data_IF_630443540854
#
_entry.id   IF_630443540854
#
_cell.length_a   1.000
_cell.length_b   1.000
_cell.length_c   1.000
_cell.angle_alpha   90.00
_cell.angle_beta   90.00
_cell.angle_gamma   90.00
#
_symmetry.space_group_name_H-M   'P 1'
#
loop_
_entity.id
_entity.type
_entity.pdbx_description
1 polymer ?
#
# COMPACT_ATOMS: atom_id res chain seq x y z
N UNK A 1 -40.08 -2.52 5.74
CA UNK A 1 -40.31 -1.78 4.03
C UNK A 1 -39.39 -0.81 3.67
N UNK A 2 -38.43 -0.11 5.00
CA UNK A 2 -37.84 0.46 4.66
C UNK A 2 -36.28 0.32 4.31
N UNK A 3 -35.81 -1.00 4.24
CA UNK A 3 -34.76 -1.63 3.54
C UNK A 3 -34.82 -1.21 2.29
N UNK A 4 -35.69 -1.95 1.58
CA UNK A 4 -35.88 -2.02 -0.03
C UNK A 4 -35.81 -0.34 -0.99
N UNK A 5 -35.99 0.18 -0.11
CA UNK A 5 -35.75 1.85 -0.47
C UNK A 5 -34.79 2.23 -0.69
N UNK A 6 -33.63 2.00 0.44
CA UNK A 6 -32.35 2.33 0.52
C UNK A 6 -31.76 1.68 -0.51
N UNK A 7 -32.25 0.32 -1.18
CA UNK A 7 -31.82 -0.65 -2.16
C UNK A 7 -31.55 0.87 -3.85
N UNK A 8 -33.08 1.20 -3.80
CA UNK A 8 -33.40 1.29 -4.89
C UNK A 8 -33.00 2.36 -5.61
N UNK A 9 -32.38 3.86 -5.17
CA UNK A 9 -32.20 5.37 -5.24
C UNK A 9 -30.82 5.61 -5.24
N UNK A 10 -30.10 5.10 -4.72
CA UNK A 10 -28.73 5.76 -5.02
C UNK A 10 -27.45 5.00 -4.77
N UNK A 11 -27.55 3.74 -4.26
CA UNK A 11 -26.27 2.60 -4.08
C UNK A 11 -26.15 1.64 -5.35
N UNK A 12 -26.62 1.59 -6.06
CA UNK A 12 -26.20 0.86 -7.72
C UNK A 12 -24.49 0.88 -7.80
N UNK A 13 -24.41 1.81 -8.19
CA UNK A 13 -22.84 2.10 -8.32
C UNK A 13 -21.75 1.38 -7.48
N UNK A 14 -22.48 1.64 -6.37
CA UNK A 14 -21.54 1.41 -5.22
C UNK A 14 -21.03 -0.14 -5.03
N UNK A 15 -22.25 -0.89 -5.21
CA UNK A 15 -22.47 -2.57 -5.57
C UNK A 15 -22.05 -2.85 -6.55
N UNK A 16 -22.35 -1.86 -7.88
CA UNK A 16 -21.50 -2.42 -8.88
C UNK A 16 -19.89 -2.86 -8.44
N UNK A 17 -18.80 -1.32 -8.15
CA UNK A 17 -17.42 -1.25 -7.87
C UNK A 17 -17.38 -2.76 -6.85
N UNK A 18 -18.33 -2.89 -5.74
CA UNK A 18 -17.98 -4.19 -5.23
C UNK A 18 -17.99 -5.22 -5.55
N UNK A 19 -18.50 -5.41 -6.31
CA UNK A 19 -19.04 -7.03 -7.61
C UNK A 19 -17.41 -7.00 -8.04
N UNK A 20 -17.14 -5.63 -8.52
CA UNK A 20 -15.62 -5.49 -9.44
C UNK A 20 -14.51 -5.63 -9.02
N UNK A 21 -14.49 -5.34 -7.16
CA UNK A 21 -13.49 -6.08 -6.33
C UNK A 21 -13.59 -7.38 -6.54
N UNK A 22 -14.72 -7.85 -6.13
CA UNK A 22 -14.89 -9.42 -5.58
C UNK A 22 -14.61 -10.11 -6.93
N UNK A 23 -14.71 -9.64 -7.92
CA UNK A 23 -14.60 -10.60 -9.30
C UNK A 23 -12.72 -10.42 -9.71
N UNK A 24 -11.97 -9.10 -9.13
CA UNK A 24 -10.51 -9.28 -9.06
C UNK A 24 -10.06 -10.09 -8.31
N UNK A 25 -10.52 -10.41 -7.03
CA UNK A 25 -10.11 -11.45 -5.80
C UNK A 25 -10.42 -12.67 -6.40
N UNK A 26 -11.21 -12.93 -6.94
CA UNK A 26 -11.74 -14.31 -7.62
C UNK A 26 -10.45 -14.78 -8.56
N UNK A 27 -10.04 -13.51 -9.82
CA UNK A 27 -8.99 -13.67 -10.81
C UNK A 27 -7.58 -14.06 -9.87
N UNK A 28 -7.39 -12.91 -8.78
CA UNK A 28 -5.92 -13.55 -8.06
C UNK A 28 -6.33 -14.71 -7.78
N UNK A 29 -7.46 -15.44 -6.99
CA UNK A 29 -7.39 -17.01 -6.80
C UNK A 29 -7.08 -17.77 -8.00
N UNK A 30 -7.42 -17.93 -9.29
CA UNK A 30 -7.22 -18.30 -10.05
C UNK A 30 -5.93 -18.40 -10.75
N UNK A 31 -5.79 -17.45 -10.59
CA UNK A 31 -4.01 -17.12 -11.24
C UNK A 31 -2.73 -17.69 -10.05
N UNK A 32 -3.06 -17.35 -9.03
CA UNK A 32 -1.95 -18.22 -7.44
C UNK A 32 -3.03 -17.86 -6.21
N UNK A 33 -3.39 -19.04 -5.79
CA UNK A 33 -3.97 -19.48 -4.71
C UNK A 33 -3.02 -19.40 -3.39
N UNK A 34 -2.13 -19.92 -3.45
CA UNK A 34 -0.79 -19.64 -2.54
C UNK A 34 -0.25 -18.20 -2.13
N UNK A 35 0.27 -17.73 -3.35
CA UNK A 35 0.68 -16.14 -3.28
C UNK A 35 -0.31 -15.35 -2.69
N UNK A 36 -1.71 -15.40 -3.05
CA UNK A 36 -2.93 -14.58 -2.68
C UNK A 36 -2.80 -14.95 -0.82
N UNK A 37 -2.85 -16.10 -0.25
CA UNK A 37 -3.11 -16.19 0.76
C UNK A 37 -1.37 -15.88 1.66
N UNK A 38 -0.53 -15.66 1.17
CA UNK A 38 0.31 -15.18 1.55
C UNK A 38 0.49 -13.50 1.33
N UNK A 39 -0.22 -13.03 0.17
CA UNK A 39 -0.26 -11.27 0.80
C UNK A 39 -1.50 -11.02 1.29
N UNK A 40 -2.45 -11.93 1.76
CA UNK A 40 -3.63 -11.77 2.96
C UNK A 40 -2.84 -11.28 4.09
N UNK A 41 -2.00 -12.50 4.45
CA UNK A 41 -1.40 -12.62 5.60
C UNK A 41 -0.09 -12.28 5.63
N UNK A 42 0.61 -11.11 4.87
CA UNK A 42 1.61 -10.75 4.55
C UNK A 42 2.14 -9.77 5.92
N UNK A 43 0.79 -8.87 6.82
CA UNK A 43 1.05 -7.99 7.92
C UNK A 43 1.51 -8.87 9.20
N UNK A 44 0.75 -10.16 8.89
CA UNK A 44 1.18 -11.12 10.19
C UNK A 44 2.84 -12.15 9.84
N UNK A 45 2.61 -12.59 8.84
CA UNK A 45 3.57 -13.42 8.13
C UNK A 45 4.98 -12.75 7.58
N UNK A 46 5.73 -12.60 8.61
CA UNK A 46 7.43 -11.95 7.60
C UNK A 46 8.46 -12.94 6.86
N UNK A 47 7.82 -14.16 7.23
CA UNK A 47 8.53 -14.97 6.08
C UNK A 47 8.01 -15.26 5.14
N UNK A 48 6.98 -14.86 4.58
CA UNK A 48 6.41 -14.41 2.92
C UNK A 48 7.42 -13.60 2.23
N UNK A 49 7.47 -12.61 2.92
CA UNK A 49 8.39 -11.57 2.33
C UNK A 49 9.69 -11.99 2.36
N UNK A 50 10.15 -12.97 2.96
CA UNK A 50 11.59 -13.67 2.72
C UNK A 50 11.53 -14.95 1.47
N UNK A 51 10.55 -15.75 1.55
CA UNK A 51 10.10 -16.37 0.60
C UNK A 51 9.84 -16.17 -0.68
N UNK A 52 9.07 -15.10 -0.87
CA UNK A 52 8.92 -14.25 -2.63
C UNK A 52 9.92 -14.02 -3.33
N UNK A 53 11.44 -13.19 -2.16
CA UNK A 53 12.70 -12.78 -2.60
C UNK A 53 13.56 -14.39 -2.99
N UNK A 54 13.23 -15.51 -2.78
CA UNK A 54 13.83 -16.74 -3.02
C UNK A 54 13.52 -17.09 -3.94
N UNK A 55 12.01 -16.81 -4.40
CA UNK A 55 11.38 -17.30 -5.91
C UNK A 55 11.87 -16.66 -7.45
N UNK A 56 12.79 -15.35 -7.13
CA UNK A 56 12.50 -14.56 -8.43
C UNK A 56 11.78 -13.96 -9.07
N UNK A 57 10.19 -13.70 -8.23
CA UNK A 57 9.03 -13.53 -8.95
C UNK A 57 9.71 -11.96 -9.57
N UNK A 58 9.06 -11.53 -10.68
CA UNK A 58 9.08 -10.73 -11.53
C UNK A 58 7.79 -9.45 -11.12
N UNK A 59 8.23 -8.90 -10.07
CA UNK A 59 7.52 -7.52 -10.09
C UNK A 59 6.34 -7.08 -11.44
N UNK A 60 6.98 -7.83 -12.57
CA UNK A 60 5.87 -7.14 -13.46
C UNK A 60 4.73 -8.65 -13.80
N UNK A 61 4.94 -9.61 -12.97
CA UNK A 61 3.76 -10.67 -13.24
C UNK A 61 2.71 -10.29 -13.06
N UNK A 62 1.56 -10.73 -13.90
CA UNK A 62 -0.01 -11.06 -13.88
C UNK A 62 -0.91 -10.50 -13.03
N UNK A 63 -0.03 -10.89 -12.09
CA UNK A 63 -0.64 -11.32 -10.66
C UNK A 63 -0.38 -10.12 -9.76
N UNK A 64 0.70 -9.63 -9.76
CA UNK A 64 1.21 -8.17 -9.40
C UNK A 64 0.09 -7.28 -9.97
N UNK A 65 0.21 -7.49 -11.12
CA UNK A 65 -0.76 -6.10 -11.97
C UNK A 65 -1.97 -6.02 -11.91
N UNK A 66 -2.80 -7.23 -11.37
CA UNK A 66 -3.44 -7.45 -10.97
C UNK A 66 -4.49 -6.94 -9.61
N UNK A 67 -2.87 -7.43 -8.51
CA UNK A 67 -3.05 -7.40 -7.46
C UNK A 67 -2.93 -5.72 -7.02
N UNK A 68 -2.22 -5.06 -7.83
CA UNK A 68 -2.23 -3.41 -7.79
C UNK A 68 -3.16 -2.91 -8.67
N UNK A 69 -4.21 -2.95 -9.17
CA UNK A 69 -5.38 -2.31 -9.79
C UNK A 69 -6.20 -2.90 -8.42
N UNK A 70 -6.59 -4.08 -7.73
CA UNK A 70 -7.37 -4.05 -6.86
C UNK A 70 -6.91 -3.04 -5.79
N UNK A 71 -5.88 -2.94 -5.26
CA UNK A 71 -5.03 -2.12 -3.97
C UNK A 71 -5.57 -0.53 -4.47
N UNK A 72 -5.25 -0.24 -5.84
CA UNK A 72 -5.98 1.68 -6.03
C UNK A 72 -7.24 1.55 -6.03
N UNK A 73 -8.02 0.74 -6.57
CA UNK A 73 -9.53 1.11 -6.28
C UNK A 73 -10.68 0.80 -5.32
N UNK A 74 -9.55 -0.15 -4.59
CA UNK A 74 -9.34 -0.02 -2.41
C UNK A 74 -9.31 1.24 -1.97
N UNK A 75 -7.99 1.94 -2.47
CA UNK A 75 -7.61 3.05 -1.72
C UNK A 75 -9.05 4.32 -2.52
N UNK A 76 -8.84 4.40 -3.58
CA UNK A 76 -9.71 5.05 -3.61
C UNK A 76 -10.99 5.48 -3.60
N UNK A 77 -12.06 4.11 -3.28
CA UNK A 77 -13.18 4.21 -2.77
C UNK A 77 -13.15 4.73 -0.87
N UNK A 78 -11.86 4.37 -0.25
CA UNK A 78 -11.73 4.80 0.88
C UNK A 78 -11.56 6.07 0.80
N UNK A 79 -10.56 6.51 0.33
CA UNK A 79 -10.71 8.58 -0.05
C UNK A 79 -11.45 9.10 -0.28
N UNK A 80 -13.01 8.18 -1.53
CA UNK A 80 -13.97 9.20 -1.62
C UNK A 80 -14.84 8.77 -0.82
N UNK A 81 -14.83 7.64 0.33
CA UNK A 81 -15.76 8.26 1.42
C UNK A 81 -15.43 8.84 2.52
N UNK A 82 -14.31 9.02 3.31
CA UNK A 82 -13.62 9.79 4.67
C UNK A 82 -14.08 11.80 3.65
N UNK A 83 -13.49 11.64 2.16
CA UNK A 83 -14.20 13.02 1.46
C UNK A 83 -15.65 13.43 1.55
N UNK A 84 -16.65 12.39 1.64
CA UNK A 84 -18.21 12.48 1.51
C UNK A 84 -18.72 12.40 3.15
N UNK A 85 -17.37 12.34 4.02
CA UNK A 85 -18.17 12.89 5.83
C UNK A 85 -17.47 13.92 6.39
N UNK A 86 -16.78 14.33 5.11
CA UNK A 86 -16.41 15.77 5.81
C UNK A 86 -16.91 16.75 5.27
N UNK A 87 -17.89 16.42 4.22
CA UNK A 87 -18.59 17.70 3.19
C UNK A 87 -19.96 16.98 3.56
N UNK A 88 -20.57 17.51 4.95
CA UNK A 88 -22.13 17.77 4.66
C UNK A 88 -23.03 17.80 3.87
N UNK A 89 -23.82 16.76 3.66
CA UNK A 89 -24.50 16.84 1.87
C UNK A 89 -24.39 16.56 0.93
N UNK A 90 -23.14 16.12 0.70
CA UNK A 90 -22.67 15.75 -0.77
C UNK A 90 -22.73 13.94 -1.05
N UNK A 91 -23.74 13.48 -1.64
CA UNK A 91 -23.47 12.22 -2.13
C UNK A 91 -22.72 11.72 -3.07
N UNK A 92 -22.07 11.02 -2.62
CA UNK A 92 -21.23 10.36 -3.62
C UNK A 92 -21.18 9.97 -4.97
N UNK A 93 -21.13 10.81 -6.04
CA UNK A 93 -21.29 10.73 -7.16
C UNK A 93 -20.01 9.31 -7.93
N UNK A 94 -20.78 8.54 -8.88
CA UNK A 94 -19.64 7.44 -9.87
C UNK A 94 -18.59 8.77 -10.02
N UNK A 95 -18.71 9.72 -10.77
CA UNK A 95 -17.89 10.60 -11.57
C UNK A 95 -16.69 11.30 -10.66
N UNK A 96 -17.28 11.60 -9.40
CA UNK A 96 -16.53 11.86 -8.36
C UNK A 96 -15.33 10.53 -7.99
N UNK A 97 -16.27 9.37 -7.94
CA UNK A 97 -15.01 7.88 -7.52
C UNK A 97 -14.46 8.06 -8.76
N UNK A 98 -14.70 8.24 -9.54
CA UNK A 98 -13.95 7.95 -11.09
C UNK A 98 -12.72 8.99 -10.96
N UNK A 99 -12.63 9.76 -10.64
CA UNK A 99 -11.84 11.27 -10.57
C UNK A 99 -10.73 10.39 -9.76
N UNK A 100 -11.02 10.83 -8.19
CA UNK A 100 -10.47 9.87 -7.25
C UNK A 100 -9.54 8.99 -7.89
N UNK A 101 -10.35 7.92 -8.28
CA UNK A 101 -9.65 6.32 -8.70
C UNK A 101 -8.79 6.98 -9.61
N UNK A 102 -8.64 7.44 -11.01
CA UNK A 102 -7.61 8.11 -11.61
C UNK A 102 -6.51 8.88 -10.71
N UNK A 103 -6.82 9.25 -9.98
CA UNK A 103 -5.78 10.09 -9.14
C UNK A 103 -5.02 9.36 -8.45
N UNK A 104 -5.58 8.61 -7.55
CA UNK A 104 -5.03 7.47 -7.22
C UNK A 104 -4.34 6.48 -7.85
N UNK A 105 -4.61 5.81 -8.97
CA UNK A 105 -4.16 4.95 -9.98
C UNK A 105 -2.72 5.49 -10.06
N UNK A 106 -2.66 6.99 -10.82
CA UNK A 106 -1.96 7.74 -11.27
C UNK A 106 -0.20 7.94 -10.30
N UNK A 107 -1.01 8.61 -9.27
CA UNK A 107 0.23 8.98 -7.90
C UNK A 107 0.51 7.42 -7.60
N UNK A 108 0.02 6.06 -7.56
CA UNK A 108 0.65 4.83 -7.01
C UNK A 108 2.03 4.69 -7.64
N UNK A 109 1.22 4.97 -9.76
CA UNK A 109 2.06 4.37 -10.82
C UNK A 109 3.13 5.19 -10.36
N UNK A 110 3.26 6.54 -10.46
CA UNK A 110 4.62 7.40 -10.20
C UNK A 110 5.06 6.77 -9.16
N UNK A 111 4.73 6.80 -8.13
CA UNK A 111 5.66 6.25 -7.06
C UNK A 111 5.87 4.85 -7.03
N UNK A 112 5.72 3.75 -8.14
CA UNK A 112 6.38 2.86 -8.11
C UNK A 112 7.26 2.97 -9.13
N UNK A 113 7.10 3.48 -10.18
CA UNK A 113 8.12 3.39 -11.33
C UNK A 113 9.44 4.96 -10.81
N UNK A 114 9.03 5.81 -9.27
CA UNK A 114 10.48 6.56 -8.60
C UNK A 114 11.38 5.83 -8.38
N UNK A 115 10.52 4.54 -7.21
CA UNK A 115 11.27 3.63 -6.39
C UNK A 115 11.99 2.56 -7.03
N UNK A 116 11.67 2.01 -8.26
CA UNK A 116 12.24 0.91 -9.16
C UNK A 116 13.01 1.86 -9.81
N UNK A 117 13.65 2.91 -10.66
CA UNK A 117 14.62 3.95 -11.01
C UNK A 117 15.24 4.33 -9.74
N UNK A 118 14.90 4.66 -8.68
CA UNK A 118 16.07 4.69 -7.46
C UNK A 118 16.72 3.39 -7.12
N UNK A 119 16.01 2.60 -7.12
CA UNK A 119 16.76 1.29 -6.61
C UNK A 119 17.36 0.62 -8.07
N UNK A 120 17.63 1.26 -9.16
CA UNK A 120 18.79 0.94 -10.28
C UNK A 120 19.76 2.16 -10.60
N UNK A 121 19.44 2.97 -9.69
CA UNK A 121 20.66 4.38 -9.67
C UNK A 121 21.40 3.59 -8.09
N UNK A 122 20.76 3.53 -7.34
CA UNK A 122 21.86 2.99 -6.39
C UNK A 122 22.22 1.69 -6.36
N UNK A 123 22.27 0.99 -6.77
CA UNK A 123 23.25 -0.17 -7.08
C UNK A 123 22.82 -1.39 -6.01
N UNK A 124 21.76 -0.74 -5.29
CA UNK A 124 21.49 -2.35 -3.81
C UNK A 124 20.37 -2.75 -4.24
N UNK A 125 21.01 -3.27 -5.06
CA UNK A 125 19.28 -4.30 -6.12
C UNK A 125 18.97 -5.38 -4.94
N UNK A 126 20.02 -5.58 -3.80
CA UNK A 126 19.13 -6.70 -2.87
C UNK A 126 18.09 -6.47 -2.10
N UNK A 127 18.59 -5.43 -1.00
CA UNK A 127 18.49 -5.04 0.37
C UNK A 127 17.57 -4.05 0.22
N UNK A 128 17.49 -3.01 -1.30
CA UNK A 128 16.03 -2.14 -0.96
C UNK A 128 14.98 -2.97 -1.99
N UNK A 129 15.25 -4.39 -2.57
CA UNK A 129 14.37 -5.00 -2.76
C UNK A 129 13.48 -5.88 -1.90
N UNK A 130 13.86 -6.13 -0.83
CA UNK A 130 13.60 -6.55 0.20
C UNK A 130 12.42 -5.44 0.94
N UNK A 131 12.96 -4.63 1.20
CA UNK A 131 12.37 -3.29 1.37
C UNK A 131 10.91 -2.65 0.62
N UNK A 132 11.08 -2.82 -0.72
CA UNK A 132 9.66 -2.41 -1.43
C UNK A 132 9.28 -3.57 -1.44
N UNK A 133 9.27 -4.90 -1.40
CA UNK A 133 8.15 -6.03 -1.49
C UNK A 133 7.61 -6.27 -0.04
N UNK A 134 7.96 -5.70 1.06
CA UNK A 134 8.02 -5.84 2.23
C UNK A 134 6.75 -4.37 2.24
N UNK A 135 6.98 -3.63 1.99
CA UNK A 135 6.59 -2.37 2.02
C UNK A 135 4.95 -2.82 1.01
N UNK A 136 5.26 -3.28 -0.03
CA UNK A 136 3.98 -3.34 -1.04
C UNK A 136 2.99 -4.23 -0.48
N UNK A 137 3.96 -5.59 0.13
CA UNK A 137 2.79 -6.51 0.16
C UNK A 137 2.00 -6.17 2.21
N UNK A 138 2.53 -5.52 2.59
CA UNK A 138 1.65 -4.75 3.71
C UNK A 138 0.42 -3.85 3.25
N UNK A 139 0.70 -3.05 2.47
CA UNK A 139 -0.25 -2.47 1.84
C UNK A 139 -1.36 -2.89 0.73
N UNK A 140 -1.24 -4.22 0.65
CA UNK A 140 -1.79 -5.02 -0.16
C UNK A 140 -2.67 -5.67 1.09
N UNK A 141 -2.26 -6.22 2.05
CA UNK A 141 -3.03 -6.66 2.96
C UNK A 141 -3.92 -5.95 3.79
N UNK A 142 -3.53 -4.92 3.50
CA UNK A 142 -4.31 -4.05 4.28
C UNK A 142 -5.69 -3.64 3.26
N UNK A 143 -5.45 -3.67 2.38
CA UNK A 143 -6.71 -3.65 0.82
C UNK A 143 -7.22 -4.68 1.59
N UNK A 144 -6.89 -5.87 1.28
CA UNK A 144 -7.92 -6.82 1.60
C UNK A 144 -8.47 -6.53 3.08
N UNK A 145 -8.04 -6.44 4.55
CA UNK A 145 -8.56 -5.65 5.80
C UNK A 145 -9.82 -4.60 5.26
N UNK A 146 -9.56 -3.51 4.51
CA UNK A 146 -10.14 -2.53 3.88
C UNK A 146 -11.56 -2.93 3.25
N UNK A 147 -11.33 -3.66 2.47
CA UNK A 147 -12.53 -4.44 1.73
C UNK A 147 -13.72 -4.91 2.49
N UNK A 148 -13.20 -5.56 3.74
CA UNK A 148 -13.97 -6.40 4.65
C UNK A 148 -15.07 -5.40 5.78
N UNK A 149 -13.66 -4.56 5.65
CA UNK A 149 -14.36 -3.11 6.59
C UNK A 149 -15.65 -2.28 5.71
N UNK A 150 -15.53 -2.58 4.89
CA UNK A 150 -16.53 -1.85 3.32
C UNK A 150 -17.80 -2.46 3.59
N UNK A 151 -17.61 -4.11 3.34
CA UNK A 151 -18.66 -4.80 3.34
C UNK A 151 -19.79 -4.98 4.72
N UNK A 152 -18.78 -4.83 5.90
CA UNK A 152 -19.81 -4.08 6.98
C UNK A 152 -20.16 -3.25 7.25
N UNK A 153 -19.11 -2.24 6.45
CA UNK A 153 -20.27 -0.81 6.78
C UNK A 153 -21.33 -0.56 5.91
N UNK A 154 -21.34 -1.41 4.88
CA UNK A 154 -22.25 -0.97 3.80
C UNK A 154 -23.64 -1.61 4.22
N UNK A 155 -23.31 -3.15 4.60
CA UNK A 155 -24.42 -3.86 5.32
C UNK A 155 -24.69 -4.71 6.41
N UNK A 156 -23.93 -4.03 7.59
CA UNK A 156 -23.69 -4.22 8.60
C UNK A 156 -24.63 -2.85 9.57
N UNK A 157 -24.63 -2.81 10.76
CA UNK A 157 -24.97 -1.77 11.44
C UNK A 157 -23.85 -0.55 11.74
N UNK A 158 -22.76 -0.69 11.08
CA UNK A 158 -21.66 0.65 11.39
C UNK A 158 -21.95 1.50 10.74
N UNK A 159 -22.03 2.59 11.43
CA UNK A 159 -22.17 4.05 11.03
C UNK A 159 -20.45 4.55 10.32
N UNK A 160 -20.89 5.33 9.24
CA UNK A 160 -19.72 5.55 8.46
C UNK A 160 -18.77 6.76 9.74
N UNK A 161 -19.73 7.37 10.08
CA UNK A 161 -18.49 7.48 11.49
C UNK A 161 -17.25 7.01 12.27
N UNK A 162 -17.35 5.45 12.40
CA UNK A 162 -16.73 4.82 13.37
C UNK A 162 -15.66 4.07 11.95
N UNK A 163 -15.51 4.39 10.65
CA UNK A 163 -15.02 4.00 9.75
C UNK A 163 -13.56 4.61 9.88
N UNK A 164 -13.61 5.85 9.79
CA UNK A 164 -12.32 7.13 10.20
C UNK A 164 -11.21 6.41 11.30
N UNK A 165 -11.78 6.40 12.26
CA UNK A 165 -10.69 5.88 13.44
C UNK A 165 -10.28 4.30 13.16
N UNK A 166 -10.59 3.47 12.75
CA UNK A 166 -10.74 2.10 12.54
C UNK A 166 -9.49 2.31 11.25
N UNK A 167 -9.67 2.75 9.96
CA UNK A 167 -8.75 3.25 9.20
C UNK A 167 -7.13 4.00 9.52
N UNK A 168 -7.34 5.03 10.37
CA UNK A 168 -6.60 5.69 10.85
C UNK A 168 -5.46 4.50 11.78
N UNK A 169 -6.16 3.37 12.49
CA UNK A 169 -5.80 2.17 13.27
C UNK A 169 -4.75 1.10 12.75
N UNK A 170 -5.17 1.01 11.43
CA UNK A 170 -5.10 -0.15 10.73
C UNK A 170 -3.83 0.76 9.87
N UNK A 171 -3.56 1.87 9.38
CA UNK A 171 -2.44 2.38 8.78
C UNK A 171 -1.39 2.66 9.57
N UNK A 172 -1.82 2.56 11.14
CA UNK A 172 -0.72 2.80 12.34
C UNK A 172 -0.22 1.55 13.02
N UNK A 173 -0.95 0.49 12.36
CA UNK A 173 -0.53 -0.94 12.83
C UNK A 173 0.55 -1.11 11.55
N UNK A 174 0.42 -0.62 10.47
CA UNK A 174 1.12 -0.61 9.29
C UNK A 174 2.48 -0.45 9.86
N UNK A 175 2.21 1.02 10.21
CA UNK A 175 3.74 1.77 9.86
C UNK A 175 4.37 1.14 11.55
N UNK A 176 4.27 0.91 12.65
CA UNK A 176 4.58 0.41 13.93
C UNK A 176 5.09 -1.14 13.46
N UNK A 177 4.55 -2.31 12.38
CA UNK A 177 4.98 -3.18 11.55
C UNK A 177 6.34 -3.02 10.86
N UNK A 178 5.78 -2.02 10.06
CA UNK A 178 7.00 -1.59 8.81
C UNK A 178 8.22 -1.01 9.54
N UNK A 179 8.17 -0.82 10.54
CA UNK A 179 9.57 0.05 11.97
C UNK A 179 10.06 -1.32 12.61
N UNK A 180 9.20 -2.10 13.34
CA UNK A 180 9.51 -3.63 14.10
C UNK A 180 10.35 -3.88 12.95
N UNK A 181 9.80 -4.14 11.59
CA UNK A 181 10.42 -5.59 10.72
C UNK A 181 11.76 -4.82 10.10
N UNK A 182 11.79 -3.43 10.14
CA UNK A 182 13.01 -2.91 9.40
C UNK A 182 14.42 -2.42 10.83
N UNK A 183 13.57 -1.94 11.67
CA UNK A 183 14.57 -1.65 12.81
C UNK A 183 16.09 -1.79 12.55
N UNK A 184 16.45 -2.82 12.37
CA UNK A 184 18.04 -3.26 12.25
C UNK A 184 18.67 -3.11 11.11
N UNK A 185 17.80 -2.59 9.85
CA UNK A 185 18.53 -2.43 8.78
C UNK A 185 18.40 -0.58 8.72
N UNK A 186 17.89 -0.38 9.04
CA UNK A 186 17.71 1.41 9.24
C UNK A 186 18.16 1.89 9.72
N UNK A 187 18.32 1.14 11.35
CA UNK A 187 19.76 1.79 11.98
C UNK A 187 21.10 1.54 12.04
N UNK A 188 21.01 0.46 11.35
CA UNK A 188 22.66 0.13 10.59
C UNK A 188 23.33 0.86 9.46
N UNK A 189 22.10 0.95 8.80
CA UNK A 189 22.68 1.70 7.08
C UNK A 189 22.66 3.31 7.42
N UNK A 190 22.20 4.06 8.59
CA UNK A 190 21.62 5.32 9.15
C UNK A 190 23.33 6.04 9.60
N UNK A 191 24.09 4.53 10.53
CA UNK A 191 24.79 5.13 11.28
C UNK A 191 25.91 4.85 10.17
N UNK A 192 26.26 3.74 9.18
CA UNK A 192 27.15 3.72 8.27
C UNK A 192 27.26 5.05 7.30
N UNK A 193 25.53 5.79 6.73
CA UNK A 193 25.88 7.25 6.12
C UNK A 193 26.37 8.39 7.12
N UNK A 194 26.18 8.44 8.26
CA UNK A 194 26.61 9.58 9.42
C UNK A 194 28.06 9.31 9.03
N UNK A 195 28.42 7.94 9.60
CA UNK A 195 29.99 7.84 9.26
C UNK A 195 30.62 8.20 8.19
N UNK A 196 30.24 8.14 6.81
CA UNK A 196 30.50 8.61 5.27
C UNK A 196 30.83 9.86 5.00
N UNK A 197 29.49 10.27 5.66
CA UNK A 197 29.41 11.94 6.07
C UNK A 197 30.57 12.40 6.75
N UNK A 198 31.07 12.17 7.98
CA UNK A 198 32.27 12.27 8.87
C UNK A 198 33.33 12.13 8.24
N UNK A 199 33.75 10.73 7.08
CA UNK A 199 35.00 10.81 6.41
C UNK A 199 34.88 11.36 5.30
N UNK A 200 33.86 12.00 4.70
CA UNK A 200 34.07 13.44 3.66
C UNK A 200 34.49 14.46 4.25
N UNK A 201 33.64 15.14 5.40
CA UNK A 201 34.40 16.12 6.30
C UNK A 201 36.11 15.63 6.40
N UNK A 202 36.17 14.59 6.77
CA UNK A 202 38.26 14.50 7.76
C UNK A 202 38.70 14.70 6.27
N UNK A 203 38.67 13.76 5.26
CA UNK A 203 39.18 13.73 3.89
C UNK A 203 39.99 14.81 3.26
N UNK A 204 39.21 16.39 3.02
CA UNK A 204 39.68 17.31 2.87
C UNK A 204 41.03 17.85 3.75
N UNK A 205 40.32 17.33 5.04
CA UNK A 205 41.45 18.27 5.91
C UNK A 205 42.47 17.76 6.39
N UNK A 206 42.64 16.11 6.05
CA UNK A 206 43.58 15.69 5.99
C UNK A 206 44.59 15.89 4.38
N UNK A 207 44.13 16.07 3.23
CA UNK A 207 44.58 16.65 2.48
C UNK A 207 45.14 18.04 2.45
N UNK A 208 44.54 18.90 3.01
CA UNK A 208 45.48 20.24 3.54
C UNK A 208 46.33 20.22 4.27
N UNK A 209 46.37 19.02 5.12
CA UNK A 209 47.37 19.04 6.23
C UNK A 209 49.21 18.38 5.67
N UNK A 210 48.59 17.66 4.33
CA UNK A 210 49.69 17.20 3.83
C UNK A 210 50.28 18.27 2.61
N UNK A 211 49.44 19.22 2.02
CA UNK A 211 50.10 20.41 1.36
C UNK A 211 51.00 21.53 2.41
N UNK A 212 50.56 21.11 3.44
CA UNK A 212 51.17 22.37 4.27
C UNK A 212 52.61 22.00 5.04
N UNK A 213 52.66 20.70 4.77
CA UNK A 213 53.90 19.90 5.83
C UNK A 213 54.60 18.76 4.54
#
# INVERSE_FOLDING_TARGET
>A
MQALEKIANSTNWISIVLLLLLVLIAVLKVLDSEKLKGYVFAVFNKGFADGELGRDTSFFSLFHNVLFVFSSLVLAFVISLITAQNKDGLAVSFSYYLTISGVVFSYLLIKRLLEVSFSNLFLLRKRLRFYIVSKYSSLYSICFFLLILFIVCQFGPLSVSYLVPIIIGLFLVRFVLHIRHNKNLVFNELFYFILYLCAFEIAPLLTLFKLMF
#
